data_IF_256747668494
#
_entry.id   IF_256747668494
#
_cell.length_a   1.000
_cell.length_b   1.000
_cell.length_c   1.000
_cell.angle_alpha   90.00
_cell.angle_beta   90.00
_cell.angle_gamma   90.00
#
_symmetry.space_group_name_H-M   'P 1'
#
loop_
_entity.id
_entity.type
_entity.pdbx_description
1 polymer ?
#
# COMPACT_ATOMS: atom_id res chain seq x y z
N UNK A 1 -7.63 -15.25 -7.55
CA UNK A 1 -7.30 -14.93 -8.54
C UNK A 1 -5.94 -14.30 -8.74
N UNK A 2 -5.42 -13.58 -9.87
CA UNK A 2 -4.14 -13.07 -9.70
C UNK A 2 -4.44 -11.76 -10.33
N UNK A 3 -3.50 -10.92 -9.76
CA UNK A 3 -3.54 -9.51 -9.93
C UNK A 3 -3.69 -9.72 -11.11
N UNK A 4 -4.23 -8.57 -12.23
CA UNK A 4 -3.94 -8.43 -13.43
C UNK A 4 -2.38 -8.50 -13.92
N UNK A 5 -1.41 -8.16 -15.34
CA UNK A 5 -0.34 -8.32 -15.28
C UNK A 5 0.14 -7.49 -16.56
N UNK A 6 0.32 -6.55 -16.62
CA UNK A 6 0.55 -5.34 -15.45
C UNK A 6 -0.72 -4.72 -14.73
N UNK A 7 -0.48 -4.39 -13.68
CA UNK A 7 -1.35 -4.05 -12.56
C UNK A 7 -1.72 -2.67 -13.01
N UNK A 8 -1.16 -2.14 -13.57
CA UNK A 8 -0.56 -0.01 -13.35
C UNK A 8 0.30 -0.24 -14.30
N UNK A 9 0.72 1.44 -14.54
CA UNK A 9 1.56 1.94 -15.09
C UNK A 9 1.84 3.55 -14.73
N UNK A 10 3.19 4.13 -14.33
CA UNK A 10 3.11 5.12 -14.03
C UNK A 10 2.93 6.53 -15.04
N UNK A 11 1.98 7.29 -14.77
CA UNK A 11 1.79 9.01 -15.50
C UNK A 11 2.15 10.02 -14.54
N UNK A 12 2.91 10.85 -14.57
CA UNK A 12 3.56 11.96 -13.98
C UNK A 12 3.86 11.48 -12.50
N UNK A 13 5.09 10.49 -12.60
CA UNK A 13 5.25 10.47 -11.27
C UNK A 13 3.78 9.42 -10.27
N UNK A 14 2.79 9.79 -10.81
CA UNK A 14 1.48 8.71 -10.12
C UNK A 14 1.08 7.37 -11.39
N UNK A 15 1.12 6.27 -9.62
CA UNK A 15 0.91 4.87 -10.11
C UNK A 15 -0.59 4.98 -10.90
N UNK A 16 -1.15 4.61 -12.11
CA UNK A 16 -2.21 4.42 -12.47
C UNK A 16 -2.88 2.79 -12.14
N UNK A 17 -3.39 2.76 -11.62
CA UNK A 17 -3.98 1.54 -11.61
C UNK A 17 -4.95 1.08 -12.91
N UNK A 18 -4.73 -0.35 -13.38
CA UNK A 18 -5.75 -0.95 -14.03
C UNK A 18 -7.17 -1.26 -13.78
N UNK A 19 -7.21 -1.94 -12.25
CA UNK A 19 -8.12 -2.14 -11.61
C UNK A 19 -9.02 -1.32 -10.99
N UNK A 20 -8.24 0.13 -10.61
CA UNK A 20 -8.93 0.91 -9.70
C UNK A 20 -8.71 2.64 -9.99
N UNK A 21 -9.42 3.56 -9.76
CA UNK A 21 -8.48 4.60 -9.43
C UNK A 21 -8.48 4.98 -7.88
N UNK A 22 -6.90 4.93 -8.00
CA UNK A 22 -6.02 5.64 -6.33
C UNK A 22 -6.23 6.81 -6.38
N UNK A 23 -6.60 7.04 -4.77
CA UNK A 23 -6.69 8.32 -4.42
C UNK A 23 -5.33 8.44 -4.12
N UNK A 24 -4.35 10.11 -4.57
CA UNK A 24 -3.16 10.44 -4.04
C UNK A 24 -4.06 11.01 -2.63
N UNK A 25 -2.72 10.74 -1.25
CA UNK A 25 -3.44 11.45 -0.28
C UNK A 25 -1.72 12.61 -0.13
N UNK A 26 -1.75 13.92 -0.81
CA UNK A 26 -1.06 15.14 -0.90
C UNK A 26 -1.00 15.81 0.63
N UNK A 27 -1.77 15.76 1.08
CA UNK A 27 -1.87 16.69 2.69
C UNK A 27 -1.57 15.45 3.87
N UNK A 28 -1.35 16.17 5.22
CA UNK A 28 -0.94 15.09 6.43
C UNK A 28 -2.37 15.30 6.72
N UNK A 29 -3.29 15.75 6.62
CA UNK A 29 -4.54 16.34 7.16
C UNK A 29 -5.93 15.17 6.42
N UNK A 30 -5.32 14.74 5.16
CA UNK A 30 -5.81 13.71 4.36
C UNK A 30 -5.36 12.43 4.82
N UNK A 31 -4.72 12.42 5.34
CA UNK A 31 -3.66 10.83 5.82
C UNK A 31 -4.40 10.71 7.42
N UNK A 32 -4.22 11.77 8.33
CA UNK A 32 -4.75 11.68 9.93
C UNK A 32 -6.74 11.52 9.47
N UNK A 33 -7.03 12.55 8.30
CA UNK A 33 -8.57 11.70 8.07
C UNK A 33 -8.93 10.16 7.42
N UNK A 34 -7.68 10.24 6.99
CA UNK A 34 -8.22 8.44 6.75
C UNK A 34 -7.59 7.58 8.09
N UNK A 35 -6.73 7.40 8.78
CA UNK A 35 -6.46 7.08 10.27
C UNK A 35 -6.96 6.99 10.75
N UNK A 36 -7.70 8.10 11.13
CA UNK A 36 -8.35 8.19 12.43
C UNK A 36 -9.22 7.25 13.30
N UNK A 37 -9.10 7.42 14.44
CA UNK A 37 -9.49 6.07 14.91
C UNK A 37 -8.88 4.85 14.83
N UNK A 38 -7.88 4.23 13.84
CA UNK A 38 -7.42 3.24 13.34
C UNK A 38 -6.01 2.97 14.06
N UNK A 39 -6.02 1.24 14.45
CA UNK A 39 -5.28 0.54 14.57
C UNK A 39 -4.38 0.44 13.55
N UNK A 40 -3.18 0.49 12.96
CA UNK A 40 -2.37 0.11 11.62
C UNK A 40 -0.92 -0.54 12.10
N UNK A 41 -1.35 -2.18 12.08
CA UNK A 41 -0.27 -2.65 12.40
C UNK A 41 0.62 -3.26 10.80
N UNK A 42 1.63 -2.85 10.75
CA UNK A 42 2.64 -3.68 9.68
C UNK A 42 3.38 -4.42 10.11
N UNK A 43 3.48 -5.77 9.28
CA UNK A 43 4.22 -7.07 9.74
C UNK A 43 5.05 -7.15 8.41
N UNK A 44 6.34 -7.58 8.68
CA UNK A 44 6.94 -7.75 7.38
C UNK A 44 8.51 -7.46 7.53
N UNK A 45 9.13 -7.43 6.07
CA UNK A 45 10.39 -6.83 6.34
C UNK A 45 10.52 -5.54 6.04
N UNK A 46 11.82 -5.31 6.11
CA UNK A 46 11.93 -4.09 6.40
C UNK A 46 11.32 -2.80 4.82
N UNK A 47 10.75 -3.56 3.85
CA UNK A 47 10.20 -2.94 3.08
C UNK A 47 9.07 -2.32 3.05
N UNK A 48 8.01 -3.17 4.38
CA UNK A 48 6.81 -2.75 4.62
C UNK A 48 6.97 -1.81 5.81
N UNK A 49 8.66 -1.62 6.54
CA UNK A 49 8.73 -0.64 7.33
C UNK A 49 8.47 0.67 7.00
N UNK A 50 9.57 0.97 5.81
CA UNK A 50 9.23 2.04 4.71
C UNK A 50 7.42 2.28 4.86
N UNK A 51 6.72 2.15 4.93
CA UNK A 51 5.61 2.67 4.86
C UNK A 51 5.00 3.34 6.26
N UNK A 52 5.68 2.86 7.19
CA UNK A 52 5.57 3.07 8.45
C UNK A 52 6.30 4.22 8.68
N UNK A 53 7.48 4.44 8.18
CA UNK A 53 8.68 5.35 8.03
C UNK A 53 7.85 6.93 7.59
N UNK A 54 7.31 6.12 6.04
CA UNK A 54 7.05 7.36 5.14
C UNK A 54 5.53 7.64 6.23
N UNK A 55 4.77 7.03 6.27
CA UNK A 55 3.69 7.87 7.20
C UNK A 55 3.76 8.48 8.40
N UNK A 56 5.01 7.96 10.04
CA UNK A 56 5.29 8.36 10.51
C UNK A 56 5.72 9.87 10.43
N UNK A 57 6.96 10.02 9.39
CA UNK A 57 7.09 11.17 9.07
C UNK A 57 6.71 12.40 7.98
N UNK A 58 5.23 11.92 6.88
CA UNK A 58 4.55 12.70 6.06
C UNK A 58 3.77 13.70 7.11
N UNK A 59 2.86 12.88 8.15
CA UNK A 59 1.88 13.28 9.36
C UNK A 59 2.60 14.14 10.10
N UNK A 60 3.94 14.00 10.56
CA UNK A 60 4.59 14.82 10.98
C UNK A 60 4.57 16.58 10.58
N UNK A 61 4.80 16.35 8.91
CA UNK A 61 5.17 17.42 8.72
C UNK A 61 6.48 17.71 8.22
N UNK A 62 7.87 16.92 9.27
CA UNK A 62 9.08 16.97 8.59
C UNK A 62 9.17 16.93 7.56
N UNK A 63 9.89 17.90 7.03
CA UNK A 63 11.00 17.80 5.84
C UNK A 63 12.21 16.78 5.80
N UNK A 64 11.53 15.46 5.68
CA UNK A 64 13.20 14.54 5.70
C UNK A 64 14.01 14.95 4.66
N UNK A 65 15.13 15.35 4.72
CA UNK A 65 16.29 15.44 4.23
C UNK A 65 16.41 14.87 3.00
N UNK A 66 16.52 15.30 2.01
CA UNK A 66 16.75 15.04 0.90
C UNK A 66 18.52 14.99 0.69
N UNK A 67 19.02 14.10 0.66
CA UNK A 67 19.85 13.64 -0.11
C UNK A 67 19.68 13.06 -1.18
N UNK A 68 19.46 14.69 -2.05
CA UNK A 68 19.34 14.08 -3.54
C UNK A 68 18.75 14.96 -4.73
N UNK A 69 19.20 16.30 -4.80
CA UNK A 69 19.09 16.47 -5.91
C UNK A 69 17.55 17.20 -6.13
N UNK A 70 17.58 18.85 -6.27
CA UNK A 70 16.20 19.56 -6.58
C UNK A 70 15.87 18.85 -8.51
N UNK A 71 15.07 18.48 -8.28
CA UNK A 71 14.25 18.51 -9.82
C UNK A 71 13.02 19.68 -9.73
N UNK A 72 13.29 20.46 -10.03
CA UNK A 72 12.28 21.74 -10.04
C UNK A 72 11.03 20.73 -11.60
N UNK A 73 10.39 20.51 -11.14
CA UNK A 73 9.14 19.95 -11.90
C UNK A 73 8.20 21.21 -12.19
N UNK A 74 8.22 21.69 -13.37
CA UNK A 74 7.18 22.93 -13.82
C UNK A 74 6.14 22.57 -14.56
N UNK A 75 4.80 22.65 -14.32
CA UNK A 75 3.67 21.80 -14.43
C UNK A 75 3.49 22.02 -15.75
N UNK A 76 3.96 21.08 -16.66
CA UNK A 76 3.79 21.77 -18.49
C UNK A 76 1.76 21.21 -18.42
N UNK A 77 0.46 21.89 -19.07
CA UNK A 77 -0.34 21.34 -19.28
C UNK A 77 -0.17 21.04 -20.55
N UNK A 78 -0.38 19.43 -20.89
CA UNK A 78 -0.54 19.20 -22.53
C UNK A 78 -1.64 19.01 -22.80
N UNK A 79 -1.84 19.62 -24.17
CA UNK A 79 -3.22 20.53 -24.58
C UNK A 79 -4.09 19.10 -25.30
N UNK A 80 -3.09 17.41 -24.91
CA UNK A 80 -3.48 17.01 -26.42
C UNK A 80 -4.76 15.50 -25.57
N UNK A 81 -5.26 15.94 -24.50
CA UNK A 81 -5.92 14.31 -23.72
C UNK A 81 -7.06 14.66 -23.91
N UNK A 82 -7.68 14.27 -24.93
CA UNK A 82 -8.73 13.64 -25.39
C UNK A 82 -8.70 12.25 -26.32
N UNK A 83 -9.25 11.55 -25.07
CA UNK A 83 -9.78 10.00 -24.98
C UNK A 83 -10.88 9.56 -24.24
N UNK A 84 -11.94 9.36 -24.96
CA UNK A 84 -13.20 8.85 -23.60
C UNK A 84 -12.62 7.58 -22.94
N UNK A 85 -11.74 8.25 -21.66
CA UNK A 85 -11.55 7.12 -20.25
C UNK A 85 -13.11 6.66 -20.26
N UNK A 86 -12.92 5.24 -19.88
CA UNK A 86 -13.74 4.33 -18.99
C UNK A 86 -13.87 4.71 -17.57
N UNK A 87 -14.43 6.00 -17.11
CA UNK A 87 -14.98 5.86 -15.70
C UNK A 87 -14.45 4.87 -14.81
N UNK A 88 -13.32 4.80 -14.65
CA UNK A 88 -12.89 3.60 -13.41
C UNK A 88 -13.54 4.42 -12.12
N UNK A 89 -13.99 3.01 -10.68
CA UNK A 89 -14.19 3.26 -9.84
C UNK A 89 -12.91 3.57 -8.62
N UNK A 90 -13.44 4.05 -7.36
CA UNK A 90 -12.25 4.31 -6.93
C UNK A 90 -11.64 2.51 -6.17
N UNK A 91 -10.53 2.39 -5.87
CA UNK A 91 -10.39 1.55 -5.13
C UNK A 91 -10.68 1.25 -3.85
N UNK A 92 -11.61 0.32 -3.20
CA UNK A 92 -11.72 0.65 -2.30
C UNK A 92 -12.34 -1.56 -1.59
N UNK A 93 -12.85 -1.31 -0.22
CA UNK A 93 -13.05 -3.14 0.62
C UNK A 93 -13.82 -3.59 -0.63
N UNK A 94 -15.20 -2.40 -0.32
CA UNK A 94 -16.07 -2.83 -1.13
C UNK A 94 -16.39 -3.66 -2.53
N UNK A 95 -15.25 -2.38 -3.21
CA UNK A 95 -15.55 -3.07 -5.04
C UNK A 95 -14.53 -4.45 -4.67
N UNK A 96 -13.55 -4.59 -3.99
CA UNK A 96 -12.77 -6.02 -4.15
C UNK A 96 -13.97 -7.10 -3.89
N UNK A 97 -14.72 -6.65 -3.09
CA UNK A 97 -15.66 -7.36 -2.39
C UNK A 97 -17.09 -7.79 -3.58
N UNK A 98 -17.54 -6.58 -3.97
CA UNK A 98 -18.43 -6.73 -5.51
C UNK A 98 -17.69 -7.24 -6.30
N UNK A 99 -16.06 -7.11 -7.04
CA UNK A 99 -15.80 -8.27 -7.89
C UNK A 99 -15.55 -9.34 -7.41
N UNK A 100 -15.39 -9.87 -6.17
CA UNK A 100 -15.57 -11.19 -5.55
C UNK A 100 -16.50 -12.17 -6.12
N UNK A 101 -17.55 -11.16 -5.03
CA UNK A 101 -18.87 -12.06 -5.44
C UNK A 101 -19.32 -12.61 -6.80
N UNK A 102 -19.52 -11.25 -7.68
CA UNK A 102 -19.96 -11.36 -8.87
C UNK A 102 -18.89 -12.77 -9.45
N UNK A 103 -17.73 -12.85 -9.33
CA UNK A 103 -17.19 -14.12 -9.87
C UNK A 103 -17.29 -15.39 -9.49
N UNK A 104 -17.57 -15.13 -8.38
CA UNK A 104 -17.96 -16.30 -7.42
C UNK A 104 -18.91 -17.15 -7.92
N UNK A 105 -20.11 -16.00 -8.29
CA UNK A 105 -21.39 -15.98 -9.32
C UNK A 105 -21.11 -16.66 -10.67
N UNK A 106 -20.14 -16.29 -11.09
CA UNK A 106 -19.43 -16.68 -12.27
C UNK A 106 -19.30 -17.84 -12.40
N UNK A 107 -18.63 -18.53 -11.39
CA UNK A 107 -17.80 -19.81 -11.33
C UNK A 107 -19.05 -20.63 -10.56
N UNK A 108 -19.98 -20.40 -10.24
CA UNK A 108 -21.04 -21.27 -9.42
C UNK A 108 -21.95 -21.42 -10.19
N UNK A 109 -22.39 -21.89 -11.70
CA UNK A 109 -22.99 -22.00 -12.48
C UNK A 109 -24.04 -22.26 -11.54
N UNK A 110 -25.69 -21.32 -11.58
CA UNK A 110 -26.63 -22.15 -12.23
C UNK A 110 -27.22 -22.86 -12.97
N UNK A 111 -27.51 -23.72 -12.94
CA UNK A 111 -28.24 -25.00 -14.39
C UNK A 111 -29.14 -23.49 -14.39
N UNK A 112 -29.58 -23.34 -15.66
CA UNK A 112 -30.47 -22.80 -16.86
C UNK A 112 -31.15 -21.66 -17.01
N UNK A 113 -30.59 -20.36 -17.77
CA UNK A 113 -31.62 -19.92 -19.00
C UNK A 113 -30.55 -19.00 -19.71
N UNK A 114 -30.34 -18.96 -21.13
CA UNK A 114 -30.29 -17.93 -22.00
C UNK A 114 -31.76 -16.88 -21.79
N UNK A 115 -30.88 -15.81 -21.95
CA UNK A 115 -31.92 -14.73 -23.21
C UNK A 115 -31.13 -13.43 -23.06
N UNK A 116 -30.81 -13.45 -24.12
CA UNK A 116 -29.81 -11.51 -24.51
C UNK A 116 -31.08 -10.51 -24.71
N UNK A 117 -30.63 -9.40 -24.42
CA UNK A 117 -31.32 -8.11 -25.01
C UNK A 117 -29.96 -6.83 -24.83
N UNK A 118 -30.15 -6.43 -26.32
CA UNK A 118 -28.82 -5.51 -26.77
C UNK A 118 -29.72 -3.71 -26.33
N UNK A 119 -28.44 -3.16 -25.96
CA UNK A 119 -29.37 -1.65 -25.50
C UNK A 119 -28.84 -0.85 -26.85
N UNK A 120 -29.47 0.29 -27.29
CA UNK A 120 -29.29 0.74 -28.29
C UNK A 120 -27.91 2.36 -27.41
N UNK A 121 -27.19 2.78 -28.28
CA UNK A 121 -26.30 4.44 -28.06
C UNK A 121 -26.94 5.33 -28.65
N UNK A 122 -27.17 6.52 -27.97
CA UNK A 122 -26.71 7.87 -28.55
C UNK A 122 -25.42 8.68 -28.07
N UNK A 123 -25.62 9.56 -29.15
CA UNK A 123 -24.09 10.04 -29.26
C UNK A 123 -24.65 11.98 -29.13
N UNK A 124 -23.46 12.78 -28.20
CA UNK A 124 -23.58 13.62 -28.21
C UNK A 124 -23.71 15.09 -28.83
N UNK A 125 -24.02 16.07 -28.47
CA UNK A 125 -24.19 17.48 -29.05
C UNK A 125 -22.91 18.48 -28.49
N UNK A 126 -21.58 19.35 -28.94
CA UNK A 126 -20.94 19.96 -28.37
C UNK A 126 -21.55 21.40 -28.20
N UNK A 127 -21.13 22.08 -27.38
CA UNK A 127 -21.19 23.82 -27.85
C UNK A 127 -19.85 24.49 -26.77
N UNK A 128 -19.36 25.15 -27.34
CA UNK A 128 -18.34 25.89 -26.40
C UNK A 128 -18.94 27.02 -25.85
N UNK A 129 -18.30 28.01 -24.89
CA UNK A 129 -17.58 29.12 -25.00
C UNK A 129 -16.32 29.04 -23.58
N UNK A 130 -15.12 30.23 -24.02
CA UNK A 130 -14.14 30.24 -23.54
C UNK A 130 -14.58 31.26 -22.80
N UNK A 131 -13.94 32.22 -21.54
CA UNK A 131 -14.01 33.75 -21.26
C UNK A 131 -12.56 33.92 -20.61
N UNK A 132 -12.18 34.90 -20.40
CA UNK A 132 -10.37 35.41 -20.47
C UNK A 132 -10.43 35.79 -18.79
N UNK A 133 -9.11 35.66 -18.15
CA UNK A 133 -8.38 35.58 -17.77
C UNK A 133 -8.51 37.35 -17.60
N UNK A 134 -8.48 37.56 -15.78
CA UNK A 134 -7.91 38.90 -14.94
C UNK A 134 -7.30 38.59 -13.88
N UNK A 135 -5.98 39.40 -14.17
CA UNK A 135 -4.83 39.54 -13.01
C UNK A 135 -5.53 40.63 -11.70
N UNK A 136 -4.78 39.69 -10.85
CA UNK A 136 -4.45 40.76 -9.76
C UNK A 136 -3.81 40.00 -8.92
N UNK A 137 -2.82 41.14 -8.18
CA UNK A 137 -1.83 40.83 -7.22
C UNK A 137 -1.43 40.68 -6.11
N UNK A 138 -0.02 40.03 -5.82
CA UNK A 138 -0.39 39.34 -4.37
C UNK A 138 0.24 40.25 -3.36
N UNK A 139 -0.15 40.62 -2.35
CA UNK A 139 0.82 41.33 -0.64
C UNK A 139 1.17 40.52 -0.23
N UNK A 140 2.58 40.68 0.36
CA UNK A 140 3.63 39.93 0.85
C UNK A 140 3.08 39.54 2.45
N UNK A 141 3.36 38.59 2.94
CA UNK A 141 3.18 38.20 4.43
C UNK A 141 4.02 37.90 5.07
N UNK A 142 4.75 38.30 5.44
CA UNK A 142 5.95 38.30 6.95
C UNK A 142 5.43 36.90 7.76
N UNK A 143 6.37 36.19 7.28
CA UNK A 143 5.59 34.68 9.04
C UNK A 143 6.63 34.83 9.65
N UNK A 144 5.68 35.73 10.74
CA UNK A 144 6.32 35.16 12.51
C UNK A 144 5.99 33.35 12.81
N UNK A 145 6.69 32.98 13.31
CA UNK A 145 6.73 31.52 13.62
C UNK A 145 5.35 30.72 14.64
N UNK A 146 4.55 30.14 13.86
CA UNK A 146 3.23 29.86 14.43
C UNK A 146 3.86 28.90 15.69
N UNK A 147 3.07 28.89 16.85
CA UNK A 147 3.32 27.89 18.27
C UNK A 147 3.51 26.31 17.55
N UNK A 148 3.73 25.27 18.51
CA UNK A 148 3.65 23.72 18.19
C UNK A 148 2.64 23.48 17.96
N UNK A 149 1.68 23.09 17.07
CA UNK A 149 0.55 22.41 17.35
C UNK A 149 0.52 20.83 17.56
N UNK A 150 -0.31 20.90 18.55
CA UNK A 150 -0.60 19.48 19.29
C UNK A 150 -0.62 18.12 18.71
N UNK A 151 -1.05 18.43 17.50
CA UNK A 151 -1.68 17.04 16.50
C UNK A 151 -0.59 16.20 15.46
N UNK A 152 0.39 15.85 16.76
CA UNK A 152 1.65 15.18 16.03
C UNK A 152 1.80 13.38 16.44
N UNK A 153 2.01 12.43 15.48
CA UNK A 153 2.05 11.30 15.63
C UNK A 153 3.07 11.23 16.87
N UNK A 154 3.43 10.74 18.09
CA UNK A 154 4.82 10.67 19.37
C UNK A 154 5.72 9.52 18.71
N UNK A 155 6.39 8.79 18.85
CA UNK A 155 7.13 7.87 18.57
C UNK A 155 7.09 7.25 20.41
N UNK A 156 6.72 6.33 20.16
CA UNK A 156 6.04 5.63 21.54
C UNK A 156 7.92 5.18 21.54
N UNK A 157 8.78 5.16 22.62
CA UNK A 157 9.68 4.72 23.34
C UNK A 157 9.34 3.79 24.22
N UNK A 158 10.29 2.23 23.68
CA UNK A 158 9.77 1.17 23.83
C UNK A 158 11.38 0.53 24.19
N UNK A 159 12.15 1.36 24.72
CA UNK A 159 13.93 1.19 25.38
C UNK A 159 14.23 -0.01 24.62
N UNK A 160 14.33 0.49 23.18
CA UNK A 160 14.45 -0.48 22.44
C UNK A 160 14.78 -0.02 20.77
N UNK A 161 16.49 -0.69 20.38
CA UNK A 161 17.16 0.44 19.81
C UNK A 161 17.62 -0.54 18.59
N UNK A 162 17.53 -1.82 18.97
CA UNK A 162 17.56 -2.74 17.50
C UNK A 162 16.95 -2.11 16.31
N UNK A 163 18.02 -2.73 14.52
CA UNK A 163 17.08 -2.16 13.42
C UNK A 163 15.57 -2.51 12.82
N UNK A 164 15.88 -3.68 14.15
CA UNK A 164 14.40 -5.26 13.68
C UNK A 164 13.31 -4.87 15.02
N UNK A 165 13.54 -4.23 15.74
CA UNK A 165 13.08 -3.82 16.91
C UNK A 165 11.81 -3.23 16.72
N UNK A 166 10.47 -3.54 17.41
CA UNK A 166 8.90 -3.15 16.94
C UNK A 166 9.28 -1.37 17.03
N UNK A 167 8.58 -0.82 16.29
CA UNK A 167 8.31 0.57 16.03
C UNK A 167 7.16 0.72 16.24
N UNK A 168 6.71 1.72 17.50
CA UNK A 168 5.09 2.19 17.87
C UNK A 168 5.22 3.94 17.45
N UNK A 169 3.91 4.55 16.87
CA UNK A 169 3.74 5.93 16.87
C UNK A 169 1.83 6.09 17.26
N UNK A 170 2.35 7.48 18.01
CA UNK A 170 0.40 7.41 18.76
C UNK A 170 0.39 8.82 18.09
N UNK A 171 -0.93 9.07 17.45
CA UNK A 171 -1.66 10.69 18.14
C UNK A 171 -2.96 10.38 18.56
N UNK A 172 -2.71 11.16 19.88
CA UNK A 172 -3.86 10.62 20.75
C UNK A 172 -4.91 11.60 20.44
N UNK A 173 -4.85 12.99 19.75
CA UNK A 173 -5.85 13.45 19.24
C UNK A 173 -6.98 13.03 18.45
N UNK A 174 -6.44 12.50 17.43
CA UNK A 174 -6.83 12.20 16.47
C UNK A 174 -7.05 10.48 16.39
N UNK A 175 -6.77 9.65 17.42
CA UNK A 175 -6.76 8.27 18.50
C UNK A 175 -5.78 7.23 16.86
N UNK A 176 -5.23 7.24 16.50
CA UNK A 176 -3.88 6.65 15.78
C UNK A 176 -3.11 6.16 16.50
N UNK A 177 -3.22 4.75 15.98
CA UNK A 177 -2.00 4.09 16.30
C UNK A 177 -0.95 2.90 15.19
N UNK A 178 -0.15 3.60 15.25
CA UNK A 178 0.49 2.67 14.14
C UNK A 178 1.78 2.34 14.59
N UNK A 179 2.08 0.89 14.55
CA UNK A 179 2.59 -0.10 14.43
C UNK A 179 3.96 -0.66 13.56
N UNK A 180 4.75 -1.24 13.88
CA UNK A 180 5.45 -2.08 12.70
C UNK A 180 6.10 -3.29 13.63
N UNK A 181 6.40 -4.37 13.39
CA UNK A 181 6.98 -5.46 13.71
C UNK A 181 7.54 -6.36 12.47
N UNK A 182 8.77 -6.77 13.07
CA UNK A 182 9.76 -7.80 12.18
C UNK A 182 9.11 -9.19 11.61
N UNK A 183 8.40 -9.97 10.77
CA UNK A 183 8.21 -10.97 10.54
C UNK A 183 9.07 -11.99 11.32
N UNK A 184 9.96 -12.06 11.79
CA UNK A 184 11.01 -13.01 12.85
C UNK A 184 11.95 -13.73 11.80
N UNK A 185 12.61 -14.80 12.10
CA UNK A 185 13.30 -15.51 11.86
C UNK A 185 12.37 -16.63 10.84
N UNK A 186 12.69 -17.05 9.35
CA UNK A 186 14.27 -16.59 8.84
C UNK A 186 14.64 -15.30 8.34
N UNK A 187 16.04 -14.74 8.80
CA UNK A 187 16.08 -13.17 8.07
C UNK A 187 17.53 -13.37 7.76
N UNK A 188 17.48 -12.94 6.90
CA UNK A 188 18.80 -12.74 5.89
C UNK A 188 19.43 -11.21 6.25
N UNK A 189 19.76 -10.89 7.70
CA UNK A 189 20.16 -9.67 8.27
C UNK A 189 21.34 -9.90 9.97
N UNK A 190 22.01 -9.06 9.54
CA UNK A 190 23.03 -9.29 10.55
C UNK A 190 23.00 -8.35 11.52
N UNK A 191 22.01 -8.06 11.85
CA UNK A 191 21.49 -6.68 12.45
C UNK A 191 20.43 -7.42 13.86
N UNK A 192 20.99 -6.73 14.83
CA UNK A 192 20.44 -7.22 16.48
C UNK A 192 18.82 -7.53 16.39
N UNK A 193 18.48 -8.27 16.95
CA UNK A 193 16.83 -8.35 17.25
C UNK A 193 16.88 -9.11 18.85
N UNK A 194 15.81 -8.27 19.91
CA UNK A 194 15.97 -9.34 21.31
C UNK A 194 14.90 -10.18 20.95
N UNK A 195 15.48 -11.71 21.32
CA UNK A 195 15.27 -12.76 21.58
C UNK A 195 13.62 -12.81 21.83
N UNK A 196 13.36 -11.91 22.77
CA UNK A 196 11.84 -11.99 23.29
C UNK A 196 10.64 -11.03 22.54
N UNK A 197 11.61 -10.39 21.21
CA UNK A 197 10.43 -9.77 20.61
C UNK A 197 10.25 -10.41 19.35
N UNK A 198 10.25 -11.69 19.03
CA UNK A 198 9.85 -13.02 18.39
C UNK A 198 8.77 -13.33 18.46
N UNK A 199 8.11 -12.69 18.23
CA UNK A 199 6.53 -13.16 17.80
C UNK A 199 6.28 -13.19 16.41
N UNK A 200 5.89 -14.33 15.82
CA UNK A 200 5.72 -14.63 14.58
C UNK A 200 4.50 -14.02 14.19
N UNK A 201 4.70 -13.23 12.82
CA UNK A 201 3.67 -12.56 12.42
C UNK A 201 2.11 -13.20 12.54
N UNK A 202 2.10 -14.91 12.30
CA UNK A 202 0.49 -15.28 12.26
C UNK A 202 0.44 -15.58 13.41
N UNK A 203 1.30 -15.79 14.36
CA UNK A 203 0.72 -15.71 16.06
C UNK A 203 0.36 -14.11 16.38
N UNK A 204 1.10 -13.29 15.94
CA UNK A 204 0.49 -11.74 15.97
C UNK A 204 -0.82 -11.53 15.47
N UNK A 205 -0.69 -11.98 14.32
CA UNK A 205 -2.63 -11.81 13.68
C UNK A 205 -3.48 -12.76 14.55
N UNK A 206 -2.87 -14.13 15.37
CA UNK A 206 -3.66 -14.71 15.73
C UNK A 206 -4.48 -13.60 17.25
N UNK A 207 -3.32 -13.31 17.76
CA UNK A 207 -3.52 -12.25 19.06
C UNK A 207 -4.77 -11.22 18.54
N UNK A 208 -4.00 -10.54 17.32
CA UNK A 208 -4.83 -9.23 17.42
C UNK A 208 -6.83 -9.64 17.26
N UNK A 209 -7.23 -9.01 18.20
CA UNK A 209 -8.48 -8.68 17.97
C UNK A 209 -9.18 -8.43 16.95
N UNK A 210 -8.89 -7.23 15.92
CA UNK A 210 -9.73 -6.75 14.75
C UNK A 210 -11.08 -5.91 14.65
N UNK A 211 -11.40 -5.62 13.63
CA UNK A 211 -12.45 -4.88 13.77
C UNK A 211 -12.47 -3.83 12.41
N UNK A 212 -13.38 -2.79 12.75
CA UNK A 212 -13.76 -1.97 11.64
C UNK A 212 -12.25 -0.96 11.72
N UNK A 213 -11.29 -0.99 12.99
CA UNK A 213 -10.97 0.48 13.20
C UNK A 213 -9.49 -0.68 13.43
N UNK A 214 -9.44 -1.63 12.97
CA UNK A 214 -7.93 -2.72 12.59
C UNK A 214 -7.62 -2.28 11.25
N UNK A 215 -6.74 -2.23 10.79
CA UNK A 215 -5.97 -2.27 9.60
C UNK A 215 -4.57 -3.04 9.74
N UNK A 216 -4.43 -3.76 8.51
CA UNK A 216 -3.07 -4.77 9.05
C UNK A 216 -2.11 -4.86 7.66
N UNK A 217 -1.36 -4.58 7.35
CA UNK A 217 -0.07 -4.34 6.37
C UNK A 217 0.80 -5.40 6.03
N UNK A 218 0.83 -6.39 5.28
CA UNK A 218 1.56 -7.32 5.03
C UNK A 218 2.64 -7.44 4.29
N UNK A 219 4.06 -7.47 4.17
CA UNK A 219 5.12 -8.09 3.04
C UNK A 219 5.80 -8.66 3.74
N UNK A 220 6.28 -9.93 3.14
CA UNK A 220 7.62 -10.60 3.40
C UNK A 220 8.11 -11.22 1.37
N UNK A 221 9.49 -11.32 1.64
CA UNK A 221 10.00 -11.56 -0.03
C UNK A 221 11.58 -11.12 0.28
N UNK A 222 11.78 -10.36 1.28
CA UNK A 222 13.60 -9.76 0.98
C UNK A 222 14.08 -11.01 1.88
N UNK A 223 13.63 -11.18 2.89
CA UNK A 223 14.81 -11.77 3.77
C UNK A 223 14.59 -13.00 3.51
N UNK A 224 13.61 -13.47 2.71
CA UNK A 224 13.59 -15.08 1.58
C UNK A 224 14.16 -15.83 0.43
N UNK A 225 14.80 -14.37 0.41
CA UNK A 225 15.27 -15.10 -1.17
C UNK A 225 16.18 -15.63 -1.16
N UNK A 226 17.64 -16.00 -0.17
CA UNK A 226 18.93 -17.12 0.05
C UNK A 226 18.11 -18.32 0.58
N UNK A 227 16.54 -18.24 0.77
CA UNK A 227 15.79 -19.23 1.45
C UNK A 227 15.23 -20.39 0.27
N UNK A 228 15.09 -21.96 0.53
CA UNK A 228 14.26 -22.61 -0.51
C UNK A 228 12.85 -22.11 -0.48
N UNK A 229 11.90 -21.78 -1.51
CA UNK A 229 10.56 -21.54 -1.63
C UNK A 229 10.12 -22.25 -0.73
N UNK A 230 10.05 -23.35 -0.52
CA UNK A 230 9.10 -24.18 0.45
C UNK A 230 8.92 -23.60 1.73
N UNK A 231 10.48 -22.84 2.60
CA UNK A 231 10.67 -22.02 4.08
C UNK A 231 9.26 -20.74 3.18
N UNK A 232 9.88 -20.26 2.39
CA UNK A 232 8.93 -19.06 2.55
C UNK A 232 7.27 -19.85 1.79
N UNK A 233 7.00 -20.82 0.94
CA UNK A 233 5.21 -20.94 1.04
C UNK A 233 4.95 -21.51 2.36
N UNK A 234 5.85 -22.18 3.57
CA UNK A 234 5.33 -22.60 4.85
C UNK A 234 4.70 -20.98 5.35
N UNK A 235 5.96 -19.95 6.08
CA UNK A 235 5.57 -19.11 6.40
C UNK A 235 4.63 -18.25 5.75
N UNK A 236 4.28 -18.23 4.28
CA UNK A 236 3.40 -17.01 3.76
C UNK A 236 2.30 -18.27 4.24
N UNK A 237 1.83 -19.25 3.74
CA UNK A 237 0.45 -20.28 4.10
C UNK A 237 0.01 -19.99 5.51
N UNK A 238 1.00 -20.21 6.53
CA UNK A 238 0.63 -20.00 8.22
C UNK A 238 0.38 -18.59 8.47
N UNK A 239 0.60 -17.80 7.80
CA UNK A 239 0.29 -15.87 7.92
C UNK A 239 -1.33 -15.56 7.20
N UNK A 240 -1.21 -16.72 5.71
CA UNK A 240 -2.15 -16.71 5.60
C UNK A 240 -3.96 -17.47 6.14
N UNK A 241 -2.86 -18.40 6.28
CA UNK A 241 -4.21 -19.29 7.59
C UNK A 241 -4.72 -18.13 8.97
N UNK A 242 -3.76 -17.05 9.60
CA UNK A 242 -4.23 -16.63 10.29
C UNK A 242 -4.90 -15.47 10.06
N UNK A 243 -4.79 -14.63 8.81
CA UNK A 243 -5.54 -14.14 8.41
C UNK A 243 -6.94 -13.80 8.28
N UNK A 244 -6.86 -15.60 7.78
CA UNK A 244 -8.63 -16.50 7.51
C UNK A 244 -9.34 -16.19 8.76
N UNK A 245 -8.49 -17.19 9.67
CA UNK A 245 -9.07 -16.88 11.60
C UNK A 245 -9.61 -15.53 11.69
N UNK A 246 -8.82 -14.81 11.16
CA UNK A 246 -8.70 -13.06 12.01
C UNK A 246 -9.96 -12.85 11.03
N UNK A 247 -10.27 -12.70 9.62
CA UNK A 247 -11.10 -12.42 9.19
C UNK A 247 -12.60 -13.19 9.13
N UNK A 248 -12.50 -14.07 9.69
CA UNK A 248 -13.62 -15.19 10.07
C UNK A 248 -14.76 -14.79 11.23
N UNK A 249 -13.66 -14.60 11.94
CA UNK A 249 -13.73 -13.79 13.96
C UNK A 249 -14.36 -12.01 13.64
N UNK A 250 -13.48 -11.54 12.92
CA UNK A 250 -13.65 -10.33 12.69
C UNK A 250 -13.57 -9.45 11.36
N UNK A 251 -14.65 -9.51 10.24
CA UNK A 251 -14.74 -9.45 8.86
C UNK A 251 -14.98 -7.90 8.64
N UNK A 252 -14.83 -7.30 9.27
CA UNK A 252 -14.46 -5.43 8.98
C UNK A 252 -13.08 -5.20 9.39
N UNK A 253 -12.20 -6.40 9.77
CA UNK A 253 -10.44 -5.92 9.98
C UNK A 253 -9.84 -5.96 8.49
N UNK A 254 -9.65 -4.84 7.96
CA UNK A 254 -8.68 -4.74 6.64
C UNK A 254 -7.43 -4.73 6.81
N UNK A 255 -7.38 -5.82 5.29
CA UNK A 255 -6.01 -6.52 5.54
C UNK A 255 -5.45 -6.47 3.92
N UNK A 256 -4.36 -5.68 3.73
CA UNK A 256 -3.53 -5.26 2.75
C UNK A 256 -2.24 -6.11 2.82
N UNK A 257 -2.01 -6.86 1.07
CA UNK A 257 -0.75 -7.61 1.57
C UNK A 257 -0.22 -6.88 0.71
N UNK A 258 1.24 -6.49 0.96
CA UNK A 258 2.39 -5.53 -0.37
C UNK A 258 3.13 -6.63 -0.88
N UNK A 259 2.73 -7.31 -2.21
CA UNK A 259 3.74 -7.75 -3.01
C UNK A 259 5.48 -7.71 -3.03
N UNK A 260 6.48 -8.22 -3.08
CA UNK A 260 7.52 -8.00 -3.09
C UNK A 260 8.43 -7.05 -4.01
N UNK A 261 8.55 -6.19 -3.86
CA UNK A 261 9.51 -5.57 -4.94
C UNK A 261 10.63 -6.03 -5.72
N UNK A 262 10.67 -5.79 -6.75
CA UNK A 262 11.97 -6.19 -7.68
C UNK A 262 13.16 -5.58 -6.86
N UNK A 263 13.93 -6.09 -7.25
CA UNK A 263 15.54 -6.21 -6.61
C UNK A 263 16.82 -7.06 -6.81
N UNK A 264 17.67 -6.52 -7.29
CA UNK A 264 18.94 -6.44 -7.96
C UNK A 264 20.25 -6.09 -7.58
N UNK A 265 20.58 -6.06 -6.22
CA UNK A 265 21.59 -4.92 -5.44
C UNK A 265 22.93 -5.63 -6.06
N UNK A 266 23.36 -6.16 -6.50
CA UNK A 266 24.88 -6.53 -6.87
C UNK A 266 25.08 -7.98 -6.67
N UNK A 267 24.33 -8.42 -5.44
CA UNK A 267 24.00 -9.87 -5.41
C UNK A 267 23.29 -10.89 -5.47
N UNK A 268 23.22 -11.40 -7.08
CA UNK A 268 22.03 -12.24 -7.97
C UNK A 268 21.67 -13.28 -7.34
N UNK A 269 23.07 -14.04 -6.61
CA UNK A 269 22.02 -15.21 -5.77
C UNK A 269 21.59 -14.79 -4.42
N UNK A 270 21.73 -13.88 -3.52
CA UNK A 270 20.81 -13.62 -2.79
C UNK A 270 19.53 -12.95 -2.91
N UNK A 271 19.68 -11.78 -3.63
CA UNK A 271 18.41 -11.14 -4.25
C UNK A 271 18.80 -11.29 -5.91
N UNK A 272 17.58 -12.45 -6.08
CA UNK A 272 16.61 -12.62 -7.84
C UNK A 272 15.70 -11.99 -7.85
N UNK A 273 15.55 -11.64 -8.84
CA UNK A 273 14.22 -11.13 -9.66
C UNK A 273 13.36 -12.60 -9.51
N UNK A 274 13.76 -13.56 -10.20
CA UNK A 274 13.42 -14.49 -10.37
C UNK A 274 12.72 -15.47 -9.08
N UNK A 275 13.56 -15.98 -8.40
CA UNK A 275 12.29 -16.08 -6.88
C UNK A 275 11.73 -15.23 -6.55
N UNK A 276 11.98 -14.08 -6.57
CA UNK A 276 11.12 -12.88 -5.82
C UNK A 276 9.44 -12.83 -6.58
N UNK A 277 9.71 -12.83 -7.95
CA UNK A 277 8.50 -13.20 -8.96
C UNK A 277 8.01 -14.87 -8.18
N UNK A 278 8.24 -15.85 -8.02
CA UNK A 278 7.89 -17.31 -7.53
C UNK A 278 7.01 -16.79 -6.03
N UNK A 279 7.50 -15.97 -5.16
CA UNK A 279 7.31 -15.72 -4.19
C UNK A 279 6.09 -14.93 -3.80
N UNK A 280 6.02 -13.70 -5.14
CA UNK A 280 4.71 -13.11 -5.17
C UNK A 280 3.77 -13.93 -5.70
N UNK A 281 3.99 -15.08 -6.36
CA UNK A 281 2.70 -16.07 -6.79
C UNK A 281 1.98 -17.07 -5.59
N UNK A 282 3.55 -17.18 -4.84
CA UNK A 282 3.02 -17.80 -3.76
C UNK A 282 2.15 -17.18 -2.83
N UNK A 283 2.43 -15.67 -2.80
CA UNK A 283 2.07 -14.95 -1.72
C UNK A 283 0.29 -14.86 -2.17
N UNK A 284 -0.04 -13.98 -2.89
CA UNK A 284 -1.39 -14.07 -4.43
C UNK A 284 -1.82 -16.20 -3.83
N UNK A 285 -1.05 -16.83 -4.26
CA UNK A 285 -2.09 -18.46 -4.03
C UNK A 285 -2.10 -18.49 -2.09
N UNK A 286 -1.30 -17.82 -1.21
CA UNK A 286 -1.88 -18.24 0.34
C UNK A 286 -3.14 -17.32 0.92
N UNK A 287 -3.02 -16.45 0.03
CA UNK A 287 -4.25 -15.17 0.43
C UNK A 287 -5.64 -14.81 -0.22
N UNK A 288 -5.21 -16.50 -1.57
CA UNK A 288 -6.23 -16.67 -2.32
C UNK A 288 -7.75 -16.76 -1.54
N UNK A 289 -9.37 -16.22 -2.10
CA UNK A 289 -9.87 -16.54 -1.43
C UNK A 289 -10.49 -15.70 -0.43
N UNK A 290 -9.47 -15.04 0.30
CA UNK A 290 -9.49 -13.93 1.35
C UNK A 290 -9.77 -13.18 0.88
N UNK A 291 -10.79 -12.16 2.02
CA UNK A 291 -11.10 -10.68 1.69
C UNK A 291 -9.71 -9.83 1.90
N UNK A 292 -8.45 -9.77 1.38
CA UNK A 292 -7.68 -8.92 1.22
C UNK A 292 -7.18 -8.41 -0.15
N UNK A 293 -6.66 -7.08 0.07
CA UNK A 293 -6.50 -5.86 -1.24
C UNK A 293 -4.79 -6.03 -1.64
N UNK A 294 -4.76 -6.01 -2.43
CA UNK A 294 -3.07 -6.53 -3.06
C UNK A 294 -2.39 -5.19 -3.73
N UNK A 295 -1.28 -4.43 -2.84
CA UNK A 295 -0.55 -3.86 -3.44
C UNK A 295 0.47 -4.27 -3.83
N UNK A 296 0.63 -4.16 -5.49
CA UNK A 296 1.24 -4.86 -6.34
C UNK A 296 2.91 -3.87 -6.85
N UNK A 297 3.73 -3.97 -5.51
CA UNK A 297 4.68 -2.99 -5.62
C UNK A 297 5.93 -3.82 -6.69
N UNK A 298 5.57 -5.09 -6.98
CA UNK A 298 6.37 -5.34 -8.03
C UNK A 298 6.06 -4.75 -9.62
N UNK A 299 4.93 -4.46 -10.30
CA UNK A 299 5.12 -3.82 -11.05
C UNK A 299 5.46 -2.21 -11.01
N UNK A 300 4.97 -1.93 -9.89
CA UNK A 300 5.71 -0.22 -9.49
C UNK A 300 7.04 -0.09 -9.54
N UNK A 301 7.69 -1.09 -9.29
CA UNK A 301 9.26 -0.89 -9.27
C UNK A 301 9.32 -1.29 -10.57
N UNK A 302 8.78 -2.03 -10.98
CA UNK A 302 9.66 -3.18 -12.49
C UNK A 302 9.26 -1.53 -13.43
N UNK A 303 8.18 -0.80 -13.27
CA UNK A 303 8.05 0.20 -14.43
C UNK A 303 8.48 1.31 -14.02
N UNK A 304 9.66 1.62 -13.19
CA UNK A 304 10.75 2.49 -13.19
C UNK A 304 12.29 1.39 -13.48
N UNK A 305 12.32 0.26 -13.50
CA UNK A 305 13.70 0.08 -13.53
C UNK A 305 14.20 -0.25 -12.22
N UNK A 306 13.52 -0.21 -11.16
CA UNK A 306 14.20 -0.28 -9.71
C UNK A 306 14.92 -1.11 -9.25
N UNK A 307 16.29 -0.65 -8.60
CA UNK A 307 17.52 -2.08 -8.85
C UNK A 307 17.90 -2.45 -7.16
N UNK A 308 16.91 -1.47 -6.39
CA UNK A 308 16.77 -1.09 -4.78
C UNK A 308 15.60 -1.95 -4.73
N UNK A 309 16.16 -2.53 -2.97
CA UNK A 309 15.40 -3.64 -2.51
C UNK A 309 14.58 -2.48 -1.83
N UNK A 310 14.95 -0.93 -1.59
CA UNK A 310 14.35 -0.34 -0.73
C UNK A 310 14.17 0.47 -1.82
N UNK A 311 12.92 0.82 -2.44
CA UNK A 311 12.78 1.89 -3.44
C UNK A 311 12.47 3.25 -3.07
N UNK A 312 12.50 4.01 -3.74
CA UNK A 312 12.49 5.36 -3.92
C UNK A 312 11.45 5.99 -3.27
N UNK A 313 11.61 7.12 -3.00
CA UNK A 313 10.40 8.30 -1.73
C UNK A 313 9.20 8.02 -2.85
N UNK A 314 8.98 8.24 -3.91
CA UNK A 314 8.05 8.45 -5.14
C UNK A 314 6.90 7.31 -5.35
N UNK A 315 8.07 5.46 -5.16
CA UNK A 315 7.43 4.58 -5.69
C UNK A 315 6.22 4.39 -3.76
N UNK A 316 7.48 4.45 -3.05
CA UNK A 316 7.00 4.54 -1.64
C UNK A 316 5.60 5.26 -1.10
N UNK A 317 5.75 6.68 -2.08
CA UNK A 317 4.03 7.68 -1.59
C UNK A 317 3.19 6.91 -2.59
N UNK A 318 3.51 5.89 -3.97
CA UNK A 318 2.40 5.81 -4.98
C UNK A 318 1.83 4.40 -4.22
N UNK A 319 2.76 2.90 -3.22
CA UNK A 319 2.05 2.32 -2.85
C UNK A 319 1.51 2.37 -0.81
N UNK A 320 2.09 3.89 -0.47
CA UNK A 320 1.05 4.28 0.47
C UNK A 320 -0.48 4.54 0.19
N UNK A 321 -0.27 5.64 -1.17
CA UNK A 321 -1.99 6.15 -1.58
C UNK A 321 -2.70 4.95 -2.03
N UNK A 322 -1.96 3.72 -2.89
CA UNK A 322 -2.94 2.42 -3.16
C UNK A 322 -3.33 2.20 -1.55
N UNK A 323 -2.50 1.96 -0.93
CA UNK A 323 -2.71 1.10 0.68
C UNK A 323 -3.88 1.79 1.98
N UNK A 324 -3.92 3.36 1.64
CA UNK A 324 -4.54 4.44 2.05
C UNK A 324 -5.67 4.26 1.28
N UNK A 325 -6.20 4.46 0.05
CA UNK A 325 -6.85 4.32 -1.17
C UNK A 325 -7.76 2.99 -0.66
N UNK A 326 -7.31 2.12 0.31
CA UNK A 326 -8.08 0.46 0.29
C UNK A 326 -8.73 0.87 2.11
N UNK A 327 -7.83 1.64 2.68
CA UNK A 327 -8.34 2.02 4.15
C UNK A 327 -9.76 2.93 4.06
N UNK A 328 -9.33 3.92 2.99
CA UNK A 328 -10.30 5.19 2.79
C UNK A 328 -10.64 4.64 1.56
#
# INVERSE_FOLDING_TARGET
MGNPSPSGHYFNNAWRSVLCDNRPFDSPADVRKCLRHKEVIFLGDSTIRQWWEYLNSFVKGKAMWHLGGLLCVTRHRNPWASTSRRRKRRCTFDRLEKERRMRDAIRSPPLLWVLLRAAPSRAGRLFHRARAVGRSDCPGIHRHPSPPSSSELKLVDLGKNGRQDPRMALDSENSILMSWHCHTYPLITSFFTHKEEMINAAKRIDATVGGANTVIGICLGAHFTAFPLDVFRRRIGNIGAAVGRLLARSPRTKVVVKLANTCTPGSLEIFNNWNTFRMNRITMEAFAGLKVAFVDAWDMTLSVGSRNIHPDRIVVKNEVDLFLSYVC
#
